data_IF_186626151835
#
_entry.id   IF_186626151835
#
_cell.length_a   1.000
_cell.length_b   1.000
_cell.length_c   1.000
_cell.angle_alpha   90.00
_cell.angle_beta   90.00
_cell.angle_gamma   90.00
#
_symmetry.space_group_name_H-M   'P 1'
#
loop_
_entity.id
_entity.type
_entity.pdbx_description
1 polymer ?
#
# COMPACT_ATOMS: atom_id res chain seq x y z
N UNK A 1 -23.18 22.98 12.10
CA UNK A 1 -21.88 22.44 11.28
C UNK A 1 -21.23 21.45 11.58
N UNK A 2 -21.59 19.90 12.50
CA UNK A 2 -20.82 18.98 12.45
C UNK A 2 -20.29 18.29 11.04
N UNK A 3 -19.01 18.87 10.86
CA UNK A 3 -17.91 18.35 10.37
C UNK A 3 -18.33 16.36 10.10
N UNK A 4 -18.93 15.66 9.46
CA UNK A 4 -19.26 14.57 9.54
C UNK A 4 -17.62 13.72 9.31
N UNK A 5 -16.56 13.45 9.94
CA UNK A 5 -15.45 13.32 9.37
C UNK A 5 -16.28 11.59 9.15
N UNK A 6 -15.89 11.41 7.60
CA UNK A 6 -15.98 9.81 7.76
C UNK A 6 -15.03 9.24 8.13
N UNK A 7 -15.49 8.11 8.54
CA UNK A 7 -14.31 7.15 9.46
C UNK A 7 -13.82 6.48 8.09
N UNK A 8 -12.49 6.24 8.56
CA UNK A 8 -11.14 5.59 7.40
C UNK A 8 -12.05 4.44 6.78
N UNK A 9 -11.54 4.75 5.83
CA UNK A 9 -11.99 3.53 4.65
C UNK A 9 -10.81 2.16 5.30
N UNK A 10 -11.58 1.18 5.36
CA UNK A 10 -10.98 -0.10 5.57
C UNK A 10 -10.06 -0.29 4.47
N UNK A 11 -8.58 -0.12 4.15
CA UNK A 11 -7.55 -0.55 3.24
C UNK A 11 -7.33 0.45 2.47
N UNK A 12 -7.36 1.77 2.95
CA UNK A 12 -6.95 3.31 2.44
C UNK A 12 -5.33 3.33 3.00
N UNK A 13 -4.78 3.77 3.01
CA UNK A 13 -3.57 4.40 3.46
C UNK A 13 -3.72 5.10 4.80
N UNK A 14 -4.27 5.99 4.90
CA UNK A 14 -4.66 6.80 6.22
C UNK A 14 -5.52 6.01 7.02
N UNK A 15 -6.31 5.12 7.03
CA UNK A 15 -6.83 3.90 7.17
C UNK A 15 -5.31 2.93 8.75
N UNK A 16 -4.68 2.66 6.88
CA UNK A 16 -2.99 1.66 7.52
C UNK A 16 -2.26 2.39 8.79
N UNK A 17 -2.11 3.78 8.65
CA UNK A 17 -1.22 4.48 9.16
C UNK A 17 -2.25 4.91 10.71
N UNK A 18 -3.22 5.08 10.49
CA UNK A 18 -4.04 5.58 11.77
C UNK A 18 -3.74 4.01 12.74
N UNK A 19 -4.01 2.65 12.29
CA UNK A 19 -3.81 1.60 13.23
C UNK A 19 -2.66 1.22 13.61
N UNK A 20 -1.60 1.71 12.67
CA UNK A 20 -0.16 1.31 13.34
C UNK A 20 0.04 2.55 14.09
N UNK A 21 -0.41 3.69 13.89
CA UNK A 21 -0.16 4.80 14.74
C UNK A 21 -0.79 4.70 16.41
N UNK A 22 -1.75 3.88 16.72
CA UNK A 22 -2.68 3.47 17.78
C UNK A 22 -1.97 1.62 18.40
N UNK A 23 -1.18 1.17 17.40
CA UNK A 23 -0.53 0.26 18.06
C UNK A 23 1.01 -0.03 18.04
N UNK A 24 1.55 0.60 17.31
CA UNK A 24 2.95 0.36 16.80
C UNK A 24 3.60 -0.71 16.14
N UNK A 25 2.32 -1.07 15.15
CA UNK A 25 2.69 -2.53 15.07
C UNK A 25 2.18 -2.24 13.39
N UNK A 26 3.06 -3.07 12.23
CA UNK A 26 2.41 -2.88 10.74
C UNK A 26 1.58 -4.13 10.45
N UNK A 27 0.57 -4.59 10.61
CA UNK A 27 0.11 -5.74 10.06
C UNK A 27 0.71 -6.38 9.12
N UNK A 28 0.67 -7.71 9.36
CA UNK A 28 1.29 -8.73 8.36
C UNK A 28 0.63 -8.45 7.06
N UNK A 29 -0.58 -8.49 6.94
CA UNK A 29 -1.54 -8.31 5.48
C UNK A 29 -0.96 -7.57 4.54
N UNK A 30 -0.13 -6.00 5.72
CA UNK A 30 -0.24 -4.88 4.79
C UNK A 30 1.76 -5.35 3.93
N UNK A 31 2.48 -6.06 4.83
CA UNK A 31 3.77 -6.19 4.50
C UNK A 31 3.77 -7.38 3.68
N UNK A 32 2.97 -8.23 3.42
CA UNK A 32 2.88 -9.39 1.93
C UNK A 32 3.07 -9.10 0.56
N UNK A 33 2.55 -7.84 0.33
CA UNK A 33 3.21 -7.37 -1.19
C UNK A 33 4.25 -6.86 -1.28
N UNK A 34 5.18 -6.49 0.16
CA UNK A 34 6.08 -5.96 0.26
C UNK A 34 7.87 -6.60 0.30
N UNK A 35 8.60 -6.27 -0.49
CA UNK A 35 10.28 -6.62 -0.30
C UNK A 35 10.33 -6.47 0.54
N UNK A 36 10.39 -7.45 1.41
CA UNK A 36 11.07 -7.64 2.76
C UNK A 36 12.55 -6.27 3.21
N UNK A 37 11.66 -6.04 4.49
CA UNK A 37 13.20 -5.35 5.25
C UNK A 37 14.95 -5.52 5.00
N UNK A 38 15.60 -4.79 5.31
CA UNK A 38 17.16 -5.76 5.60
C UNK A 38 18.04 -4.64 6.67
N UNK A 39 18.49 -5.34 7.53
CA UNK A 39 18.69 -4.87 8.15
C UNK A 39 20.33 -4.13 7.72
N UNK A 40 21.04 -3.00 7.64
CA UNK A 40 22.11 -2.48 7.85
C UNK A 40 23.23 -3.43 8.63
N UNK A 41 25.08 -3.50 8.21
CA UNK A 41 25.33 -3.65 9.24
C UNK A 41 27.15 -2.96 9.35
N UNK A 42 27.89 -2.87 10.33
CA UNK A 42 28.55 -2.21 10.40
C UNK A 42 30.04 -2.94 9.61
N UNK A 43 29.47 -4.31 9.99
CA UNK A 43 31.02 -5.49 9.12
C UNK A 43 31.47 -4.35 7.75
N UNK A 44 32.68 -4.90 7.68
CA UNK A 44 33.84 -3.82 6.78
C UNK A 44 33.27 -5.67 5.52
N UNK A 45 32.95 -4.97 4.31
CA UNK A 45 32.73 -5.83 3.18
C UNK A 45 31.56 -5.94 2.68
N UNK A 46 30.44 -5.62 3.73
CA UNK A 46 29.13 -5.61 4.11
C UNK A 46 28.10 -4.79 2.83
N UNK A 47 27.89 -5.68 1.88
CA UNK A 47 26.81 -4.54 0.78
C UNK A 47 25.14 -4.72 1.01
N UNK A 48 24.52 -3.69 0.52
CA UNK A 48 23.03 -4.17 0.13
C UNK A 48 22.48 -4.83 -0.66
N UNK A 49 21.55 -5.93 -0.76
CA UNK A 49 20.96 -6.21 -2.22
C UNK A 49 20.68 -4.92 -3.05
N UNK A 50 20.95 -5.64 -4.71
CA UNK A 50 20.59 -4.56 -5.40
C UNK A 50 19.34 -4.27 -5.38
N UNK A 51 19.59 -3.25 -5.57
CA UNK A 51 17.70 -2.26 -5.52
C UNK A 51 17.20 -2.08 -4.61
N UNK A 52 18.23 -2.10 -3.28
CA UNK A 52 17.69 -1.67 -1.78
C UNK A 52 17.57 -0.71 -1.29
N UNK A 53 16.54 0.12 -1.11
CA UNK A 53 16.70 1.69 -0.51
C UNK A 53 16.76 1.62 1.02
N UNK A 54 18.75 2.63 1.10
CA UNK A 54 18.71 3.42 2.51
C UNK A 54 17.42 4.11 3.10
N UNK A 55 16.64 3.71 4.10
CA UNK A 55 15.68 5.22 4.93
C UNK A 55 16.13 5.00 5.94
N UNK A 56 17.66 5.31 6.72
CA UNK A 56 18.37 5.31 7.50
C UNK A 56 17.82 6.68 8.06
N UNK A 57 17.81 7.61 9.26
CA UNK A 57 17.61 8.84 9.90
C UNK A 57 18.53 9.89 8.89
N UNK A 58 19.30 9.82 8.27
CA UNK A 58 20.04 10.71 7.25
C UNK A 58 19.48 11.03 6.00
N UNK A 59 18.37 10.23 5.96
CA UNK A 59 17.79 10.39 4.67
C UNK A 59 16.06 11.49 4.89
N UNK A 60 15.15 11.13 3.87
CA UNK A 60 14.16 12.10 3.80
C UNK A 60 13.12 10.76 4.46
N UNK A 61 13.21 10.02 4.24
CA UNK A 61 12.33 8.86 5.36
C UNK A 61 12.93 8.32 6.41
N UNK A 62 13.96 9.12 6.87
CA UNK A 62 14.21 8.54 8.34
C UNK A 62 13.39 8.72 9.68
N UNK A 63 13.06 8.11 10.27
CA UNK A 63 12.31 8.50 11.44
C UNK A 63 12.74 9.42 12.45
N UNK A 64 12.39 10.93 12.71
CA UNK A 64 12.81 11.60 13.04
C UNK A 64 12.50 11.48 14.94
N UNK A 65 11.61 10.54 15.14
CA UNK A 65 11.27 10.04 16.76
C UNK A 65 12.34 9.48 17.04
N UNK A 66 12.52 9.25 18.22
CA UNK A 66 13.23 8.57 19.48
C UNK A 66 12.24 8.04 20.40
N UNK A 67 12.06 6.63 20.22
CA UNK A 67 11.91 6.04 21.36
C UNK A 67 12.71 5.40 22.39
N UNK A 68 12.55 5.05 23.45
CA UNK A 68 13.34 3.58 24.08
C UNK A 68 12.63 2.63 23.48
N UNK A 69 11.16 2.25 23.38
CA UNK A 69 10.75 0.96 22.90
C UNK A 69 10.20 1.25 21.49
N UNK A 70 10.84 0.06 20.43
CA UNK A 70 10.74 0.80 18.91
C UNK A 70 9.12 0.82 18.52
N UNK A 71 8.28 0.05 19.35
CA UNK A 71 6.93 0.05 19.02
C UNK A 71 6.27 1.87 19.46
N UNK A 72 7.09 2.35 20.48
CA UNK A 72 6.32 3.71 20.41
C UNK A 72 6.61 4.55 19.51
N UNK A 73 8.19 4.13 18.94
CA UNK A 73 8.97 5.10 17.77
C UNK A 73 8.26 4.78 16.26
N UNK A 74 8.08 3.67 15.78
CA UNK A 74 7.10 3.17 14.89
C UNK A 74 5.81 3.77 15.34
N UNK A 75 4.63 4.17 16.35
CA UNK A 75 3.28 4.70 16.45
C UNK A 75 3.44 6.12 15.84
N UNK A 76 4.61 7.08 16.56
CA UNK A 76 5.11 8.08 16.76
C UNK A 76 5.16 8.79 14.76
N UNK A 77 6.27 7.72 14.39
CA UNK A 77 6.25 8.09 12.97
C UNK A 77 5.00 7.42 11.96
N UNK A 78 4.15 6.42 12.48
CA UNK A 78 2.85 6.62 11.76
C UNK A 78 2.06 7.93 11.80
N UNK A 79 2.27 8.25 12.77
CA UNK A 79 1.15 9.88 13.57
C UNK A 79 2.15 10.68 12.39
N UNK A 80 3.59 11.06 12.10
CA UNK A 80 3.96 12.02 11.84
C UNK A 80 3.88 11.88 10.12
N UNK A 81 3.79 10.50 9.67
CA UNK A 81 3.40 10.41 8.20
C UNK A 81 1.92 10.56 7.97
N UNK A 82 1.22 11.13 8.82
CA UNK A 82 -0.48 11.26 8.85
C UNK A 82 -0.19 12.69 8.97
N UNK A 83 0.39 13.82 9.19
CA UNK A 83 0.82 14.71 9.08
C UNK A 83 1.45 15.50 8.12
N UNK A 84 2.02 14.61 7.55
CA UNK A 84 2.98 14.96 6.24
C UNK A 84 2.54 14.45 4.99
N UNK A 85 1.52 14.69 4.73
CA UNK A 85 0.81 14.52 2.99
C UNK A 85 1.78 14.60 2.10
N UNK A 86 3.05 15.08 1.54
CA UNK A 86 3.62 15.13 1.06
C UNK A 86 5.17 14.07 0.81
N UNK A 87 5.52 14.07 2.13
CA UNK A 87 6.06 12.54 2.62
C UNK A 87 5.47 11.58 1.79
N UNK A 88 4.39 11.52 2.60
CA UNK A 88 3.41 9.80 1.43
C UNK A 88 3.11 9.92 0.57
N UNK A 89 3.31 10.94 -0.18
CA UNK A 89 3.27 11.05 -1.97
C UNK A 89 4.50 10.37 -2.45
N UNK A 90 5.70 11.29 -1.39
CA UNK A 90 7.09 10.83 -1.80
C UNK A 90 6.90 9.26 -1.72
N UNK A 91 7.08 8.54 -0.40
CA UNK A 91 6.73 7.02 -0.30
C UNK A 91 6.20 6.39 -1.19
N UNK A 92 5.05 6.67 -2.06
CA UNK A 92 4.08 6.47 -2.89
C UNK A 92 4.62 6.10 -4.01
N UNK A 93 5.39 7.32 -4.62
CA UNK A 93 6.44 7.37 -6.13
C UNK A 93 7.51 6.28 -6.20
N UNK A 94 8.08 6.71 -4.85
CA UNK A 94 9.86 6.45 -5.08
C UNK A 94 9.99 5.36 -4.11
N UNK A 95 9.74 4.33 -3.15
CA UNK A 95 9.57 3.55 -2.70
C UNK A 95 8.65 1.90 -3.13
N UNK A 96 7.93 2.19 -4.02
CA UNK A 96 7.50 0.52 -4.15
C UNK A 96 8.19 -0.64 -5.24
N UNK A 97 8.25 -1.79 -4.53
CA UNK A 97 9.02 -2.68 -5.12
C UNK A 97 10.60 -2.73 -4.72
N UNK A 98 10.68 -1.75 -3.80
CA UNK A 98 11.98 -1.59 -3.20
C UNK A 98 11.82 -2.46 -1.70
N UNK A 99 13.57 -3.20 -1.11
CA UNK A 99 13.62 -3.58 -0.48
C UNK A 99 14.22 -2.47 0.48
N UNK A 100 13.62 -2.03 1.69
CA UNK A 100 14.14 -0.92 2.64
C UNK A 100 15.00 -1.67 3.54
N UNK A 101 16.02 -0.78 3.81
CA UNK A 101 17.75 -0.86 4.65
C UNK A 101 17.38 0.67 5.67
N UNK A 102 16.99 -0.49 7.12
CA UNK A 102 17.38 0.47 8.24
C UNK A 102 18.49 -0.25 8.96
N UNK A 103 18.91 0.39 10.14
CA UNK A 103 19.79 -0.36 11.46
C UNK A 103 19.06 -1.18 12.28
N UNK A 104 18.02 -0.68 12.82
CA UNK A 104 16.93 -1.77 13.37
C UNK A 104 17.03 -3.15 13.10
N UNK A 105 17.23 -3.62 14.14
CA UNK A 105 17.20 -5.19 14.22
C UNK A 105 15.47 -5.73 13.44
N UNK A 106 15.99 -6.91 12.36
CA UNK A 106 14.93 -7.36 11.69
C UNK A 106 13.68 -8.08 12.45
N UNK A 107 14.13 -8.01 13.94
CA UNK A 107 12.82 -9.02 14.57
C UNK A 107 11.84 -8.01 15.48
N UNK A 108 12.58 -6.74 15.59
CA UNK A 108 11.78 -5.35 16.01
C UNK A 108 10.94 -4.76 15.09
N UNK A 109 10.17 -4.17 15.66
CA UNK A 109 9.62 -3.03 15.48
C UNK A 109 10.28 -2.28 13.89
N UNK A 110 10.10 -1.96 12.61
CA UNK A 110 11.13 -0.77 12.24
C UNK A 110 9.85 0.02 11.35
N UNK A 111 10.42 1.76 11.25
CA UNK A 111 10.08 2.58 10.35
C UNK A 111 10.28 2.30 8.84
N UNK A 112 11.12 1.17 8.81
CA UNK A 112 10.76 0.61 7.61
C UNK A 112 9.76 0.06 7.06
N UNK A 113 9.51 -0.56 7.80
CA UNK A 113 7.82 -1.51 7.64
C UNK A 113 6.88 -0.87 7.31
N UNK A 114 6.45 0.64 8.08
CA UNK A 114 5.46 1.11 7.80
C UNK A 114 5.72 1.48 6.34
N UNK A 115 7.33 2.58 5.55
CA UNK A 115 7.36 2.45 4.63
C UNK A 115 7.10 1.78 3.47
N UNK A 116 7.51 0.53 3.97
CA UNK A 116 7.07 -0.70 3.17
C UNK A 116 5.49 -1.05 2.94
N UNK A 117 4.93 -0.96 3.97
CA UNK A 117 3.58 -1.12 4.17
C UNK A 117 2.73 -0.29 3.45
N UNK A 118 2.49 1.45 3.32
CA UNK A 118 2.28 2.71 2.43
C UNK A 118 2.75 2.21 0.78
N UNK A 119 3.99 2.28 1.09
CA UNK A 119 4.52 1.96 -0.84
C UNK A 119 4.53 1.43 -1.50
N UNK A 120 3.33 -0.09 -0.83
CA UNK A 120 2.81 -1.41 -1.42
C UNK A 120 1.21 -1.13 -1.69
N UNK A 121 0.47 -0.61 -0.48
CA UNK A 121 -0.52 -0.65 -0.08
C UNK A 121 -1.67 -0.21 -1.52
N UNK A 122 -0.54 -0.15 -2.68
CA UNK A 122 -1.60 0.35 -3.89
C UNK A 122 -0.94 -0.27 -5.01
N UNK A 123 0.24 -0.91 -4.87
CA UNK A 123 1.14 -1.84 -5.79
C UNK A 123 -0.49 -2.85 -6.61
N UNK A 124 -0.60 -2.62 -7.78
CA UNK A 124 -1.17 -3.53 -8.51
C UNK A 124 -0.99 -4.69 -8.59
N UNK A 125 -2.18 -5.39 -8.28
CA UNK A 125 -2.13 -7.06 -8.31
C UNK A 125 -1.86 -7.44 -9.97
N UNK A 126 -0.52 -7.75 -9.90
CA UNK A 126 -0.09 -8.72 -10.40
C UNK A 126 -0.35 -10.04 -10.56
N UNK A 127 -1.33 -10.10 -9.54
CA UNK A 127 -2.33 -11.33 -9.46
C UNK A 127 -3.75 -11.02 -9.84
N UNK A 128 -4.17 -10.23 -10.97
CA UNK A 128 -5.16 -10.17 -11.68
C UNK A 128 -4.93 -10.81 -12.86
N UNK A 129 -5.15 -12.33 -13.35
CA UNK A 129 -5.36 -13.34 -14.46
C UNK A 129 -6.75 -12.95 -15.15
N UNK A 130 -7.00 -12.08 -16.37
CA UNK A 130 -8.27 -12.38 -17.02
C UNK A 130 -8.48 -13.60 -17.55
N UNK A 131 -9.18 -14.68 -16.90
CA UNK A 131 -9.63 -15.84 -17.26
C UNK A 131 -11.10 -15.35 -17.88
N UNK A 132 -11.23 -15.68 -18.85
CA UNK A 132 -12.04 -15.61 -19.87
C UNK A 132 -13.16 -14.32 -19.91
N UNK A 133 -12.46 -12.96 -19.99
CA UNK A 133 -12.95 -11.82 -20.16
C UNK A 133 -13.21 -11.21 -18.51
N UNK A 134 -12.94 -12.05 -17.56
CA UNK A 134 -13.47 -11.49 -16.29
C UNK A 134 -12.45 -11.11 -15.37
N UNK A 135 -12.46 -10.09 -14.35
CA UNK A 135 -11.66 -10.00 -14.03
C UNK A 135 -11.97 -10.03 -12.53
N UNK A 136 -11.06 -11.16 -12.02
CA UNK A 136 -11.13 -12.22 -10.64
C UNK A 136 -10.21 -11.81 -9.41
N UNK A 137 -10.18 -11.74 -8.07
CA UNK A 137 -9.51 -11.97 -7.06
C UNK A 137 -8.70 -12.57 -7.28
N UNK A 138 -7.24 -13.37 -6.86
CA UNK A 138 -6.76 -14.27 -6.77
C UNK A 138 -7.08 -15.07 -5.58
N UNK A 139 -7.22 -13.82 -4.60
CA UNK A 139 -7.10 -14.20 -2.53
C UNK A 139 -8.57 -14.68 -2.48
N UNK A 140 -9.51 -14.89 -3.04
CA UNK A 140 -10.48 -16.10 -2.86
C UNK A 140 -11.16 -16.58 -4.05
N UNK A 141 -11.16 -18.63 -3.34
CA UNK A 141 -11.87 -18.77 -4.48
C UNK A 141 -13.44 -18.79 -4.76
N UNK A 142 -13.83 -18.23 -4.10
CA UNK A 142 -15.92 -18.05 -4.07
C UNK A 142 -15.84 -17.60 -5.26
N UNK A 143 -16.46 -18.37 -6.46
CA UNK A 143 -17.27 -17.72 -7.44
C UNK A 143 -18.84 -17.48 -6.93
N UNK A 144 -18.98 -15.86 -6.19
CA UNK A 144 -20.21 -15.39 -5.77
C UNK A 144 -20.78 -14.73 -7.45
N UNK A 145 -21.11 -14.72 -8.12
CA UNK A 145 -21.15 -13.82 -9.43
C UNK A 145 -22.74 -12.80 -9.05
N UNK A 146 -23.00 -12.10 -9.91
CA UNK A 146 -23.80 -10.84 -10.27
C UNK A 146 -25.01 -10.74 -9.23
N UNK A 147 -25.68 -9.66 -8.77
CA UNK A 147 -26.50 -8.55 -9.89
C UNK A 147 -26.76 -7.01 -9.50
N UNK A 148 -26.65 -6.02 -9.80
CA UNK A 148 -27.77 -5.68 -10.69
C UNK A 148 -27.55 -4.54 -12.56
N UNK A 149 -28.27 -5.17 -13.02
CA UNK A 149 -28.32 -4.57 -14.25
C UNK A 149 -29.14 -3.16 -14.22
N UNK A 150 -27.75 -2.61 -15.57
CA UNK A 150 -27.87 -0.86 -15.86
C UNK A 150 -28.08 -0.73 -17.44
N UNK A 151 -29.26 -0.90 -18.16
CA UNK A 151 -29.31 -1.02 -19.42
C UNK A 151 -28.96 0.25 -20.32
N UNK A 152 -28.43 -0.08 -21.45
CA UNK A 152 -28.23 1.18 -23.06
C UNK A 152 -29.32 2.23 -22.69
N UNK A 153 -28.12 2.92 -22.79
CA UNK A 153 -28.87 4.25 -23.53
C UNK A 153 -28.16 5.31 -23.40
N UNK A 154 -27.62 5.89 -24.61
CA UNK A 154 -26.27 6.70 -24.44
C UNK A 154 -26.49 7.97 -23.70
N UNK A 155 -26.01 8.08 -22.91
CA UNK A 155 -25.43 9.62 -22.86
C UNK A 155 -24.74 9.62 -21.27
N UNK A 156 -23.25 10.06 -21.31
CA UNK A 156 -22.44 9.91 -20.50
C UNK A 156 -22.65 10.67 -18.90
N UNK A 157 -22.20 10.20 -18.00
CA UNK A 157 -21.80 10.51 -16.64
C UNK A 157 -21.81 9.33 -15.71
N UNK A 158 -20.85 9.24 -14.73
CA UNK A 158 -21.13 9.18 -13.34
C UNK A 158 -21.01 7.71 -12.58
N UNK A 159 -20.28 7.28 -12.04
CA UNK A 159 -20.11 6.02 -10.89
C UNK A 159 -20.15 4.48 -11.47
N UNK A 160 -19.06 4.02 -11.79
CA UNK A 160 -19.24 2.52 -11.43
C UNK A 160 -17.84 2.16 -10.48
N UNK A 161 -18.31 2.42 -9.03
CA UNK A 161 -17.49 1.50 -8.21
C UNK A 161 -17.99 0.27 -8.02
N UNK A 162 -17.49 -0.44 -8.39
CA UNK A 162 -17.47 -2.02 -7.80
C UNK A 162 -16.29 -2.54 -7.12
N UNK A 163 -17.02 -2.47 -6.00
CA UNK A 163 -16.10 -3.48 -4.87
C UNK A 163 -16.19 -4.94 -4.28
N UNK A 164 -15.38 -5.43 -4.31
CA UNK A 164 -15.23 -7.07 -4.40
C UNK A 164 -15.37 -7.26 -2.73
N UNK A 165 -17.15 -7.02 -1.89
CA UNK A 165 -16.92 -7.49 -0.52
C UNK A 165 -16.93 -8.46 -0.47
N UNK A 166 -15.68 -9.28 -0.47
CA UNK A 166 -14.89 -10.33 -0.08
C UNK A 166 -13.52 -10.40 0.46
N UNK A 167 -13.06 -9.06 -0.48
CA UNK A 167 -11.81 -8.56 0.33
C UNK A 167 -11.45 -7.05 -0.45
N UNK A 168 -10.71 -6.46 0.91
CA UNK A 168 -10.90 -5.05 1.13
C UNK A 168 -9.27 -4.38 -0.02
N UNK A 169 -9.73 -4.60 -1.21
CA UNK A 169 -8.58 -4.33 -2.20
C UNK A 169 -9.11 -3.48 -2.92
N UNK A 170 -9.57 -2.32 -2.68
CA UNK A 170 -10.59 -1.26 -3.50
C UNK A 170 -8.55 -0.72 -4.71
N UNK A 171 -9.39 -0.87 -6.10
CA UNK A 171 -8.77 -0.37 -7.12
C UNK A 171 -9.04 1.35 -7.21
N UNK A 172 -8.01 2.10 -6.58
CA UNK A 172 -8.07 3.68 -6.94
C UNK A 172 -7.11 3.34 -8.48
N UNK A 173 -7.93 3.08 -9.55
CA UNK A 173 -7.10 2.82 -11.10
C UNK A 173 -7.46 4.64 -11.78
N UNK A 174 -6.69 5.12 -12.61
CA UNK A 174 -6.86 6.24 -13.63
C UNK A 174 -7.55 5.57 -14.62
N UNK A 175 -8.74 6.34 -14.97
CA UNK A 175 -10.09 6.00 -16.26
C UNK A 175 -9.00 5.54 -17.53
N UNK A 176 -8.00 5.89 -17.60
CA UNK A 176 -7.33 5.75 -19.14
C UNK A 176 -6.01 5.11 -18.99
N UNK A 177 -5.57 4.39 -17.98
CA UNK A 177 -4.93 3.28 -17.72
C UNK A 177 -5.82 1.83 -18.09
N UNK A 178 -7.01 1.88 -17.90
CA UNK A 178 -7.78 0.70 -17.70
C UNK A 178 -8.64 0.89 -19.41
N UNK A 179 -8.79 1.92 -20.18
CA UNK A 179 -9.06 1.84 -21.11
C UNK A 179 -8.35 1.37 -22.51
N UNK A 180 -6.71 1.43 -21.97
CA UNK A 180 -5.55 1.00 -23.03
C UNK A 180 -5.20 -0.37 -22.63
N UNK A 181 -5.87 -1.17 -21.58
CA UNK A 181 -5.81 -2.29 -21.64
C UNK A 181 -6.57 -3.04 -22.31
N UNK A 182 -8.10 -2.68 -22.35
CA UNK A 182 -9.17 -3.15 -23.21
C UNK A 182 -9.19 -2.88 -24.83
N UNK A 183 -8.42 -2.09 -25.26
CA UNK A 183 -8.13 -2.41 -26.27
C UNK A 183 -7.16 -2.79 -27.29
N UNK A 184 -6.03 -3.66 -26.25
CA UNK A 184 -5.20 -4.34 -27.08
C UNK A 184 -5.70 -5.98 -26.75
N UNK A 185 -6.25 -6.06 -26.17
CA UNK A 185 -7.29 -7.70 -26.10
C UNK A 185 -8.55 -7.88 -27.53
N UNK A 186 -8.60 -6.76 -28.12
CA UNK A 186 -9.31 -7.01 -29.21
C UNK A 186 -8.90 -6.83 -31.02
N UNK A 187 -7.65 -7.30 -30.94
CA UNK A 187 -6.75 -6.94 -32.01
C UNK A 187 -6.29 -8.21 -32.14
N UNK A 188 -6.22 -9.58 -31.72
CA UNK A 188 -5.67 -10.89 -32.06
C UNK A 188 -7.06 -11.86 -31.97
#
# INVERSE_FOLDING_TARGET
MTSSVLAPVPGSVTGLLERVAATGVVPASALAAAPGRVQRRRTAGSRLPAGARVVTRGTRYGNPETAADPRVAVAAYAAHLLATPSLVDAVLRELPGLMLACWCPVEAPCHADVLAAVANAFLPVAATQVIAGNLRCRACPSAAAWLIQGHLNGRASQWVRAWCTSCAVGLAGDPDALAALAYRERSL
#
